data_IF_780080482401
#
_entry.id   IF_780080482401
#
_cell.length_a   1.000
_cell.length_b   1.000
_cell.length_c   1.000
_cell.angle_alpha   90.00
_cell.angle_beta   90.00
_cell.angle_gamma   90.00
#
_symmetry.space_group_name_H-M   'P 1'
#
loop_
_entity.id
_entity.type
_entity.pdbx_description
1 polymer ?
#
# COMPACT_ATOMS: atom_id res chain seq x y z
N UNK A 1 19.41 10.51 12.52
CA UNK A 1 19.11 8.92 13.04
C UNK A 1 18.84 8.08 11.77
N UNK A 2 18.91 7.22 11.57
CA UNK A 2 18.88 6.14 10.39
C UNK A 2 17.81 6.14 9.86
N UNK A 3 17.27 6.94 8.34
CA UNK A 3 16.16 6.54 7.93
C UNK A 3 15.76 5.51 7.01
N UNK A 4 16.94 4.59 7.15
CA UNK A 4 17.08 3.64 6.33
C UNK A 4 16.09 2.54 6.97
N UNK A 5 15.38 1.22 5.67
CA UNK A 5 14.46 0.72 6.40
C UNK A 5 15.00 -0.44 6.21
N UNK A 6 15.41 -1.61 7.94
CA UNK A 6 16.21 -2.85 8.41
C UNK A 6 15.87 -3.63 7.07
N UNK A 7 16.79 -4.01 6.12
CA UNK A 7 17.10 -5.54 5.49
C UNK A 7 15.33 -6.23 6.25
N UNK A 8 15.30 -7.07 6.85
CA UNK A 8 14.35 -8.12 6.92
C UNK A 8 12.89 -7.07 7.11
N UNK A 9 13.05 -5.93 6.96
CA UNK A 9 11.21 -5.06 7.02
C UNK A 9 11.44 -4.82 5.10
N UNK A 10 12.21 -4.44 5.16
CA UNK A 10 12.72 -4.78 3.31
C UNK A 10 11.92 -5.72 2.39
N UNK A 11 12.28 -7.13 3.06
CA UNK A 11 12.05 -8.30 2.71
C UNK A 11 10.13 -8.42 2.33
N UNK A 12 10.13 -8.38 3.94
CA UNK A 12 8.42 -8.84 4.70
C UNK A 12 7.93 -7.47 3.25
N UNK A 13 8.11 -6.25 3.46
CA UNK A 13 7.34 -5.61 3.01
C UNK A 13 7.63 -5.63 1.31
N UNK A 14 8.40 -6.30 0.68
CA UNK A 14 8.88 -6.78 -0.47
C UNK A 14 7.24 -8.15 -1.05
N UNK A 15 7.47 -9.15 -0.40
CA UNK A 15 6.72 -10.36 -0.36
C UNK A 15 5.06 -9.78 -0.24
N UNK A 16 4.87 -8.93 0.74
CA UNK A 16 3.62 -8.68 1.21
C UNK A 16 2.61 -7.52 -0.14
N UNK A 17 3.70 -6.78 -0.81
CA UNK A 17 3.54 -6.51 -2.25
C UNK A 17 3.05 -7.65 -3.61
N UNK A 18 4.35 -8.03 -3.32
CA UNK A 18 3.92 -9.47 -4.46
C UNK A 18 3.22 -10.05 -4.44
N UNK A 19 2.39 -10.36 -3.07
CA UNK A 19 1.41 -11.07 -3.17
C UNK A 19 -0.12 -10.28 -3.29
N UNK A 20 0.20 -9.15 -3.25
CA UNK A 20 -0.99 -7.87 -3.42
C UNK A 20 -0.74 -8.03 -4.97
N UNK A 21 -0.65 -8.36 -6.07
CA UNK A 21 -0.19 -8.12 -7.38
C UNK A 21 -1.60 -9.09 -7.81
N UNK A 22 -1.75 -10.45 -7.26
CA UNK A 22 -2.77 -11.40 -8.06
C UNK A 22 -3.92 -10.63 -7.71
N UNK A 23 -4.00 -10.23 -6.26
CA UNK A 23 -5.30 -9.72 -6.08
C UNK A 23 -5.60 -8.54 -6.38
N UNK A 24 -4.69 -7.72 -7.25
CA UNK A 24 -5.08 -6.09 -8.16
C UNK A 24 -5.60 -6.79 -9.41
N UNK A 25 -5.07 -8.14 -10.15
CA UNK A 25 -5.32 -8.53 -11.34
C UNK A 25 -6.99 -9.01 -11.30
N UNK A 26 -6.85 -9.73 -10.41
CA UNK A 26 -8.21 -10.68 -10.21
C UNK A 26 -9.29 -9.74 -9.91
N UNK A 27 -9.06 -8.31 -9.41
CA UNK A 27 -10.32 -7.00 -9.51
C UNK A 27 -9.86 -5.85 -10.14
N UNK A 28 -9.34 -6.51 -11.50
CA UNK A 28 -8.65 -5.38 -12.75
C UNK A 28 -8.76 -4.00 -12.23
N UNK A 29 -7.60 -4.21 -10.88
CA UNK A 29 -7.57 -2.70 -10.13
C UNK A 29 -5.87 -2.51 -11.18
N UNK A 30 -5.73 -1.82 -12.09
CA UNK A 30 -4.28 -1.15 -13.22
C UNK A 30 -3.56 -0.47 -12.15
N UNK A 31 -4.61 0.19 -11.38
CA UNK A 31 -3.83 1.59 -10.41
C UNK A 31 -3.12 1.14 -9.05
N UNK A 32 -4.10 0.48 -8.63
CA UNK A 32 -3.16 -0.85 -7.16
C UNK A 32 -1.79 -1.40 -7.90
N UNK A 33 -1.91 -2.50 -8.86
CA UNK A 33 -1.41 -2.81 -9.28
C UNK A 33 -0.07 -1.85 -9.91
N UNK A 34 0.19 -1.13 -10.74
CA UNK A 34 1.24 0.06 -10.68
C UNK A 34 1.78 0.45 -9.30
N UNK A 35 0.73 0.85 -8.37
CA UNK A 35 1.02 1.19 -7.23
C UNK A 35 2.29 0.48 -6.36
N UNK A 36 1.98 -0.75 -6.50
CA UNK A 36 2.64 -1.74 -5.80
C UNK A 36 4.09 -2.34 -6.43
N UNK A 37 3.17 -2.47 -7.65
CA UNK A 37 4.89 -2.47 -8.75
C UNK A 37 6.07 -1.33 -8.98
N UNK A 38 5.72 -0.34 -8.30
CA UNK A 38 6.59 1.30 -8.20
C UNK A 38 7.41 0.68 -6.93
N UNK A 39 6.38 0.15 -5.43
CA UNK A 39 6.68 0.13 -4.37
C UNK A 39 7.65 -1.41 -4.65
N UNK A 40 8.02 -1.99 -5.13
CA UNK A 40 8.89 -3.38 -5.44
C UNK A 40 9.87 -2.74 -6.12
N UNK A 41 10.07 -2.48 -7.44
CA UNK A 41 11.20 -1.35 -8.28
C UNK A 41 11.75 -0.90 -7.21
N UNK A 42 11.59 -0.11 -6.19
CA UNK A 42 12.30 0.61 -5.15
C UNK A 42 12.52 -0.25 -4.25
N UNK A 43 11.85 -1.15 -3.64
CA UNK A 43 12.14 -2.07 -2.71
C UNK A 43 13.31 -2.89 -3.41
N UNK A 44 13.47 -3.55 -4.73
CA UNK A 44 14.63 -4.05 -5.66
C UNK A 44 15.71 -3.39 -6.04
N UNK A 45 15.93 -1.80 -5.82
CA UNK A 45 17.13 -1.22 -6.11
C UNK A 45 18.15 -1.68 -5.41
N UNK A 46 19.90 -1.98 -5.67
CA UNK A 46 20.85 -1.79 -5.13
C UNK A 46 20.76 -0.74 -3.72
N UNK A 47 20.80 0.08 -4.36
CA UNK A 47 20.62 1.25 -3.23
C UNK A 47 19.91 1.07 -2.40
N UNK A 48 20.20 1.87 -1.09
CA UNK A 48 19.68 1.90 0.03
C UNK A 48 18.11 2.98 -0.02
N UNK A 49 17.26 2.33 -0.34
CA UNK A 49 15.61 2.28 0.01
C UNK A 49 15.66 3.20 1.41
N UNK A 50 15.50 4.71 0.96
CA UNK A 50 14.91 5.67 2.43
C UNK A 50 13.55 5.31 2.57
N UNK A 51 12.92 5.57 4.08
CA UNK A 51 11.37 6.13 4.23
C UNK A 51 11.17 6.79 3.22
N UNK A 52 11.30 8.05 3.35
CA UNK A 52 10.95 9.51 2.16
C UNK A 52 10.56 9.30 0.81
N UNK A 53 11.41 7.94 0.36
CA UNK A 53 11.00 8.14 -1.36
C UNK A 53 10.34 6.39 -0.99
N UNK A 54 9.80 5.94 -0.19
CA UNK A 54 8.75 4.45 -0.44
C UNK A 54 7.42 4.84 0.56
N UNK A 55 7.59 5.67 1.44
CA UNK A 55 6.65 6.57 2.09
C UNK A 55 5.38 6.99 1.67
N UNK A 56 5.64 7.79 0.38
CA UNK A 56 4.69 8.33 -0.61
C UNK A 56 4.29 7.42 -1.84
N UNK A 57 4.90 6.13 -2.16
CA UNK A 57 4.35 5.53 -2.53
C UNK A 57 3.43 4.13 -1.97
N UNK A 58 4.27 4.09 -0.61
CA UNK A 58 2.96 3.12 0.44
C UNK A 58 1.71 4.00 0.62
N UNK A 59 1.70 4.93 0.64
CA UNK A 59 0.43 6.09 1.06
C UNK A 59 -0.34 5.72 -0.02
N UNK A 60 0.33 6.34 -1.84
CA UNK A 60 -0.73 5.61 -2.77
C UNK A 60 -1.20 4.30 -2.81
N UNK A 61 -0.56 3.63 -2.88
CA UNK A 61 -0.87 1.39 -2.46
C UNK A 61 -2.41 1.68 -1.87
N UNK A 62 -2.21 2.32 -0.16
CA UNK A 62 -3.44 1.84 0.50
C UNK A 62 -4.26 2.97 0.46
N UNK A 63 -3.96 3.73 -0.77
CA UNK A 63 -5.87 4.76 -1.29
C UNK A 63 -5.84 4.55 -2.20
N UNK A 64 -5.38 3.60 -3.12
CA UNK A 64 -5.66 2.76 -3.93
C UNK A 64 -7.12 1.63 -3.61
N UNK A 65 -6.04 0.93 -2.81
CA UNK A 65 -6.36 -0.35 -1.89
C UNK A 65 -7.80 0.41 -1.54
N UNK A 66 -8.05 1.45 -1.02
CA UNK A 66 -9.27 1.76 -0.69
C UNK A 66 -10.30 2.25 -1.56
N UNK A 67 -9.85 2.69 -2.33
CA UNK A 67 -10.99 2.64 -3.22
C UNK A 67 -11.49 1.69 -4.36
N UNK A 68 -10.89 0.40 -4.23
CA UNK A 68 -10.77 -0.93 -5.02
C UNK A 68 -12.19 -1.18 -3.99
N UNK A 69 -11.49 -1.58 -2.60
CA UNK A 69 -12.54 -1.97 -1.39
C UNK A 69 -14.09 -0.77 -1.57
N UNK A 70 -14.00 -0.10 -1.80
CA UNK A 70 -14.56 0.78 -2.03
C UNK A 70 -15.75 0.57 -3.22
N UNK A 71 -15.16 0.48 -4.24
CA UNK A 71 -15.96 -0.12 -5.40
C UNK A 71 -16.91 -1.42 -5.28
N UNK A 72 -15.91 -2.67 -4.67
CA UNK A 72 -16.31 -3.82 -4.57
C UNK A 72 -17.70 -3.55 -2.83
N UNK A 73 -17.34 -2.84 -2.37
CA UNK A 73 -18.45 -2.68 -1.11
C UNK A 73 -19.78 -1.83 -2.05
N UNK A 74 -19.48 -1.54 -2.95
CA UNK A 74 -21.20 -0.68 -3.38
C UNK A 74 -21.84 -1.94 -4.11
N UNK A 75 -21.11 -3.18 -4.86
CA UNK A 75 -21.49 -3.95 -5.62
C UNK A 75 -21.56 -5.57 -4.91
N UNK A 76 -21.32 -5.54 -3.80
CA UNK A 76 -21.21 -6.71 -2.77
C UNK A 76 -22.37 -6.37 -1.72
N UNK A 77 -23.32 -7.35 -1.38
CA UNK A 77 -24.24 -7.36 -0.27
C UNK A 77 -23.78 -8.07 0.96
N UNK A 78 -24.75 -7.89 1.81
CA UNK A 78 -24.60 -8.91 3.21
C UNK A 78 -22.91 -8.99 3.67
N UNK A 79 -22.73 -10.23 4.45
CA UNK A 79 -21.06 -9.94 4.86
C UNK A 79 -19.80 -9.73 4.17
N UNK A 80 -20.06 -10.00 2.72
CA UNK A 80 -19.19 -9.68 1.64
C UNK A 80 -19.46 -8.11 1.84
N UNK A 81 -19.75 -7.09 1.71
CA UNK A 81 -20.00 -5.60 1.95
C UNK A 81 -19.11 -5.27 3.22
N UNK A 82 -20.09 -5.49 4.40
CA UNK A 82 -19.07 -4.94 5.65
C UNK A 82 -17.52 -5.76 6.19
N UNK A 83 -17.28 -6.75 4.91
CA UNK A 83 -16.16 -7.36 5.19
C UNK A 83 -15.21 -6.16 4.45
N UNK A 84 -15.46 -5.83 3.39
CA UNK A 84 -14.96 -4.64 2.42
C UNK A 84 -15.03 -3.22 3.07
N UNK A 85 -15.85 -3.20 4.03
CA UNK A 85 -16.00 -1.91 4.28
C UNK A 85 -15.02 -1.50 5.42
N UNK A 86 -15.04 -2.89 6.30
CA UNK A 86 -14.27 -2.79 7.08
C UNK A 86 -12.53 -2.79 6.45
N UNK A 87 -11.93 -3.41 5.19
CA UNK A 87 -10.90 -3.55 4.84
C UNK A 87 -10.56 -2.24 3.82
N UNK A 88 -11.39 -1.69 3.23
CA UNK A 88 -11.76 -0.22 3.50
C UNK A 88 -11.10 1.02 4.76
N UNK A 89 -11.58 0.87 5.32
CA UNK A 89 -11.64 1.89 6.80
C UNK A 89 -10.44 1.54 7.46
N UNK A 90 -9.50 0.20 7.03
CA UNK A 90 -8.35 -0.01 7.37
C UNK A 90 -6.72 0.31 6.57
N UNK A 91 -7.64 0.37 5.15
CA UNK A 91 -6.66 1.30 4.33
C UNK A 91 -6.37 2.61 3.97
N UNK A 92 -7.46 3.08 4.49
CA UNK A 92 -7.72 4.54 4.39
C UNK A 92 -6.86 4.82 5.88
N UNK A 93 -7.20 4.50 7.17
CA UNK A 93 -6.17 4.75 8.61
C UNK A 93 -4.95 4.76 8.11
N UNK A 94 -4.41 3.49 7.37
CA UNK A 94 -2.93 3.38 7.05
C UNK A 94 -2.60 4.38 6.24
N UNK A 95 -3.16 5.05 5.12
CA UNK A 95 -2.84 6.01 4.38
C UNK A 95 -2.79 7.58 5.15
N UNK A 96 -3.68 7.31 5.99
CA UNK A 96 -3.56 8.74 6.88
C UNK A 96 -2.54 8.74 8.02
N UNK A 97 -2.37 7.55 8.47
CA UNK A 97 -1.06 7.43 9.75
C UNK A 97 0.26 7.40 8.73
N UNK A 98 0.15 7.57 7.32
CA UNK A 98 1.86 7.49 6.46
C UNK A 98 1.79 8.56 5.94
N UNK A 99 0.58 9.21 5.87
CA UNK A 99 0.55 11.33 5.46
C UNK A 99 1.13 11.48 7.23
N UNK A 100 0.89 11.63 8.15
CA UNK A 100 0.82 11.95 9.42
C UNK A 100 2.56 11.75 9.16
N UNK A 101 2.95 10.91 9.06
CA UNK A 101 4.45 10.39 9.22
C UNK A 101 5.74 11.20 8.21
N UNK A 102 4.97 11.20 6.87
CA UNK A 102 5.74 12.07 5.68
C UNK A 102 5.87 13.51 5.75
N UNK A 103 5.72 14.14 6.63
CA UNK A 103 6.31 15.87 6.98
C UNK A 103 7.11 15.62 8.18
N UNK A 104 7.25 14.28 8.82
CA UNK A 104 8.60 14.02 9.84
C UNK A 104 9.52 13.69 9.22
N UNK A 105 9.47 13.34 8.08
CA UNK A 105 10.71 12.11 7.04
C UNK A 105 11.64 13.51 6.36
N UNK A 106 10.05 15.09 5.92
CA UNK A 106 10.96 16.22 5.05
C UNK A 106 11.34 17.18 6.32
N UNK A 107 11.11 17.17 7.61
CA UNK A 107 11.69 18.40 8.18
C UNK A 107 13.20 17.98 8.73
#
# INVERSE_FOLDING_TARGET
MSSAIPIGGRDTLRQSLVELLPVADALDASDLRDAAEACIVLLDTPMRVDQKSLAPLLKLTHERAAEVFRRGARDADGPLRARLEACRARAEAQAKQMQQFLPTLFS
#
